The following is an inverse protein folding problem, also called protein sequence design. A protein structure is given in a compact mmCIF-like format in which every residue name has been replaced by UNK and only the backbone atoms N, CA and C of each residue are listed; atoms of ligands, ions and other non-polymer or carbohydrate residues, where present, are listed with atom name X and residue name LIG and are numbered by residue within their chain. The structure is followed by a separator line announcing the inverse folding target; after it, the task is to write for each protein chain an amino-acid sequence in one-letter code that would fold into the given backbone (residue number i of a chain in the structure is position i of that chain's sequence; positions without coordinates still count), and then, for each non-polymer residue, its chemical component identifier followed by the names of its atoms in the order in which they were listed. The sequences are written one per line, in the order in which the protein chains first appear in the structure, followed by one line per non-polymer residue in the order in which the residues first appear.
data_IF_109305267142
#
_entry.id   IF_109305267142
#
_cell.length_a   1.000
_cell.length_b   1.000
_cell.length_c   1.000
_cell.angle_alpha   90.00
_cell.angle_beta   90.00
_cell.angle_gamma   90.00
#
_symmetry.space_group_name_H-M   'P 1'
#
loop_
_entity.id
_entity.type
_entity.pdbx_description
1 polymer ?
#
# COMPACT_ATOMS: atom_id res chain seq x y z
N UNK A 1 13.19 -18.02 8.14
CA UNK A 1 13.83 -16.92 6.93
C UNK A 1 12.75 -16.32 6.97
N UNK A 2 13.16 -14.41 7.39
CA UNK A 2 12.27 -13.78 7.91
C UNK A 2 11.32 -13.40 6.56
N UNK A 3 9.79 -13.96 6.43
CA UNK A 3 9.07 -13.50 5.89
C UNK A 3 9.07 -11.97 5.88
N UNK A 4 9.11 -11.13 4.50
CA UNK A 4 9.65 -9.63 4.44
C UNK A 4 8.14 -9.53 3.24
N UNK A 5 7.95 -8.34 4.12
CA UNK A 5 6.52 -7.71 3.40
C UNK A 5 7.18 -6.76 2.32
N UNK A 6 6.16 -6.26 1.09
CA UNK A 6 6.94 -6.05 -0.07
C UNK A 6 6.11 -4.79 -0.56
N UNK A 7 7.02 -3.74 -1.01
CA UNK A 7 6.18 -2.97 -1.76
C UNK A 7 6.51 -2.82 -3.33
N UNK A 8 5.79 -2.76 -3.95
CA UNK A 8 5.31 -2.69 -5.41
C UNK A 8 5.65 -0.81 -5.82
N UNK A 9 6.47 -1.37 -6.46
CA UNK A 9 7.22 0.09 -8.07
C UNK A 9 6.49 0.46 -8.94
N UNK A 10 5.49 1.51 -9.03
CA UNK A 10 4.67 0.84 -10.30
C UNK A 10 5.65 1.50 -11.94
N UNK A 11 6.62 2.15 -11.19
CA UNK A 11 7.30 2.52 -12.61
C UNK A 11 8.47 1.34 -12.85
N UNK A 12 9.43 0.64 -12.20
CA UNK A 12 9.65 -0.15 -12.50
C UNK A 12 9.45 -1.44 -12.06
N UNK A 13 7.97 -1.31 -12.37
CA UNK A 13 6.83 -3.26 -12.08
C UNK A 13 7.79 -3.81 -11.24
N UNK A 14 8.25 -3.65 -10.02
CA UNK A 14 9.31 -4.91 -9.01
C UNK A 14 8.41 -4.56 -7.94
N UNK A 15 8.56 -5.87 -7.08
CA UNK A 15 8.52 -5.56 -5.41
C UNK A 15 9.56 -5.78 -4.98
N UNK A 16 9.64 -4.35 -3.89
CA UNK A 16 10.98 -3.83 -3.13
C UNK A 16 10.77 -4.70 -1.85
N UNK A 17 11.34 -4.90 -0.92
CA UNK A 17 11.71 -5.46 0.54
C UNK A 17 10.92 -3.98 1.35
N UNK A 18 9.95 -3.90 1.98
CA UNK A 18 9.43 -2.95 2.87
C UNK A 18 9.49 -3.31 4.49
N UNK A 19 9.95 -2.10 4.99
CA UNK A 19 9.67 -2.67 6.28
C UNK A 19 8.37 -1.90 7.13
N UNK A 20 7.56 -2.13 7.34
CA UNK A 20 6.22 -1.66 7.66
C UNK A 20 6.44 -1.42 9.29
N UNK A 21 5.71 -0.49 9.63
CA UNK A 21 5.75 0.56 10.94
C UNK A 21 5.49 -0.55 11.86
N UNK A 22 5.48 -0.92 12.56
CA UNK A 22 5.01 -1.63 14.14
C UNK A 22 3.70 -1.11 14.56
N UNK A 23 3.16 -2.24 14.51
CA UNK A 23 0.82 -1.24 14.90
C UNK A 23 -0.07 -1.16 13.36
N UNK A 24 1.09 -1.11 12.01
CA UNK A 24 0.36 -1.53 11.17
C UNK A 24 -0.60 -3.19 10.82
N UNK A 25 -1.50 -3.28 10.62
CA UNK A 25 -2.71 -4.08 10.04
C UNK A 25 -2.64 -4.40 8.77
N UNK A 26 -3.06 -5.43 8.20
CA UNK A 26 -3.40 -5.99 6.66
C UNK A 26 -4.78 -6.04 6.69
N UNK A 27 -5.60 -5.56 5.71
CA UNK A 27 -6.66 -4.98 5.31
C UNK A 27 -7.63 -6.50 5.05
N UNK A 28 -8.45 -6.69 5.99
CA UNK A 28 -9.44 -7.71 6.28
C UNK A 28 -10.85 -7.34 6.04
N UNK A 29 -11.76 -7.77 5.33
CA UNK A 29 -12.77 -7.84 4.96
C UNK A 29 -14.16 -7.13 5.81
N UNK A 30 -14.56 -5.82 4.99
CA UNK A 30 -15.63 -5.38 5.80
C UNK A 30 -16.09 -6.61 6.52
N UNK A 31 -16.32 -5.82 7.82
CA UNK A 31 -16.94 -6.94 9.06
C UNK A 31 -16.30 -7.04 10.11
N UNK A 32 -15.02 -6.70 10.15
CA UNK A 32 -13.94 -7.19 11.02
C UNK A 32 -14.05 -6.34 12.22
N UNK A 33 -13.61 -7.08 13.53
CA UNK A 33 -14.02 -6.36 14.81
C UNK A 33 -12.89 -5.50 15.07
N UNK A 34 -11.96 -5.34 14.08
CA UNK A 34 -11.05 -3.87 14.21
C UNK A 34 -10.95 -2.57 13.71
N UNK A 35 -12.75 -2.44 13.33
CA UNK A 35 -12.94 -1.29 12.65
C UNK A 35 -13.02 0.17 13.93
N UNK A 36 -13.12 -0.49 14.91
CA UNK A 36 -12.86 0.80 15.90
C UNK A 36 -11.57 1.15 16.75
N UNK A 37 -10.48 0.02 16.51
CA UNK A 37 -9.47 0.19 16.96
C UNK A 37 -8.54 0.91 16.33
N UNK A 38 -7.50 1.96 16.70
CA UNK A 38 -6.19 2.15 16.75
C UNK A 38 -5.38 1.63 15.96
N UNK A 39 -4.78 2.09 14.97
CA UNK A 39 -3.75 1.25 13.62
C UNK A 39 -2.41 2.57 13.68
N UNK A 40 -1.75 2.19 12.88
CA UNK A 40 -0.69 2.88 11.99
C UNK A 40 -0.66 2.29 10.34
N UNK A 41 -0.83 3.66 10.00
CA UNK A 41 -0.90 3.77 8.52
C UNK A 41 0.89 2.79 8.11
N UNK A 42 0.65 1.92 7.20
CA UNK A 42 1.42 1.00 6.86
C UNK A 42 2.36 1.92 5.89
N UNK A 43 1.95 3.12 5.55
CA UNK A 43 3.17 4.22 4.36
C UNK A 43 3.91 5.27 5.58
N UNK A 44 3.23 5.74 6.45
CA UNK A 44 3.40 7.17 6.98
C UNK A 44 3.74 6.73 8.37
N UNK A 45 3.20 5.42 8.99
CA UNK A 45 3.27 5.30 10.57
C UNK A 45 2.27 6.42 10.83
N UNK A 46 1.79 6.72 10.55
CA UNK A 46 0.26 7.73 11.23
C UNK A 46 -0.78 7.00 12.00
N UNK A 47 -1.38 7.10 13.30
CA UNK A 47 -2.10 6.72 13.99
C UNK A 47 -3.31 6.74 13.02
N UNK A 48 -4.38 5.67 12.85
CA UNK A 48 -6.01 6.21 11.88
C UNK A 48 -6.93 5.10 12.48
N UNK A 49 -8.27 4.95 12.62
CA UNK A 49 -8.95 4.46 12.84
C UNK A 49 -9.17 3.50 11.61
N UNK A 50 -8.89 2.07 12.09
CA UNK A 50 -8.82 1.08 10.88
C UNK A 50 -10.15 1.02 10.20
N UNK A 51 -11.37 1.36 10.32
CA UNK A 51 -12.31 1.63 9.77
C UNK A 51 -12.64 2.48 8.76
N UNK A 52 -11.54 3.64 8.66
CA UNK A 52 -11.05 4.50 8.03
C UNK A 52 -9.61 4.44 6.90
N UNK A 53 -9.53 3.25 7.45
CA UNK A 53 -8.46 3.27 6.35
C UNK A 53 -8.81 2.32 4.91
N UNK A 54 -7.61 2.41 4.24
CA UNK A 54 -8.08 1.56 2.68
C UNK A 54 -6.71 0.98 2.00
N UNK A 55 -7.45 -0.30 1.78
CA UNK A 55 -6.40 -1.09 0.61
C UNK A 55 -5.23 -0.39 -0.11
N UNK A 56 -3.62 -0.91 0.34
CA UNK A 56 -2.84 -0.16 -0.17
C UNK A 56 -2.66 -0.76 -1.68
N UNK A 57 -2.30 -0.41 -2.84
CA UNK A 57 -2.14 -0.72 -4.11
C UNK A 57 -1.00 -1.11 -4.24
N UNK A 58 0.34 -0.52 -3.13
CA UNK A 58 1.61 -0.77 -3.30
C UNK A 58 2.41 -1.69 -2.05
N UNK A 59 1.71 -1.98 -0.95
CA UNK A 59 2.23 -2.95 0.33
C UNK A 59 1.23 -3.34 0.78
N UNK A 60 2.39 -5.29 0.68
CA UNK A 60 1.76 -6.35 0.80
C UNK A 60 2.56 -6.93 1.78
N UNK A 61 1.65 -7.91 2.36
CA UNK A 61 2.60 -9.46 3.09
C UNK A 61 3.30 -10.10 2.17
N UNK A 62 3.61 -11.13 2.71
CA UNK A 62 4.11 -12.58 1.59
C UNK A 62 2.90 -12.91 1.39
N UNK A 63 1.52 -12.94 1.69
CA UNK A 63 0.57 -13.84 1.15
C UNK A 63 -0.22 -13.09 0.04
N UNK A 64 0.43 -11.68 -0.35
CA UNK A 64 0.24 -10.56 -1.23
C UNK A 64 -1.31 -9.77 -0.21
N UNK A 65 -1.39 -9.81 0.68
CA UNK A 65 -2.39 -9.58 1.41
C UNK A 65 -2.38 -8.00 1.32
N UNK A 66 -3.18 -6.62 1.12
CA UNK A 66 -2.79 -5.32 1.61
C UNK A 66 -2.73 -4.84 2.59
N UNK A 67 -1.89 -4.27 2.83
CA UNK A 67 -1.69 -3.57 4.65
C UNK A 67 -3.19 -2.05 4.24
N UNK A 68 -2.93 -2.09 5.58
CA UNK A 68 -4.04 -0.62 5.62
C UNK A 68 -3.41 0.42 5.93
N UNK A 69 -3.74 1.38 4.98
CA UNK A 69 -3.22 2.39 4.87
C UNK A 69 -4.11 3.95 5.05
N UNK A 70 -3.78 4.98 5.25
CA UNK A 70 -4.70 6.21 5.28
C UNK A 70 -4.75 6.88 3.96
N UNK A 71 -5.84 7.36 3.76
CA UNK A 71 -6.66 7.78 2.63
C UNK A 71 -5.71 9.10 2.54
N UNK A 72 -4.68 9.55 2.46
CA UNK A 72 -3.57 10.64 1.78
C UNK A 72 -2.93 9.49 1.59
N UNK A 73 -2.12 8.71 2.09
CA UNK A 73 -1.27 7.84 1.38
C UNK A 73 -1.71 7.06 0.02
N UNK A 74 -3.31 6.87 -0.24
CA UNK A 74 -4.06 6.40 -1.00
C UNK A 74 -3.71 7.14 -2.60
N UNK A 75 -4.30 8.49 -1.75
CA UNK A 75 -3.90 9.08 -3.52
C UNK A 75 -2.56 9.09 -3.82
N UNK A 76 -1.85 9.29 -2.87
CA UNK A 76 -0.18 9.31 -3.32
C UNK A 76 -0.20 8.01 -4.23
N UNK A 77 -0.22 6.89 -3.46
CA UNK A 77 -0.32 5.52 -4.32
C UNK A 77 -0.60 5.50 -6.00
N UNK A 78 -2.12 6.34 -5.61
CA UNK A 78 -2.50 6.61 -7.02
C UNK A 78 -2.20 7.50 -8.13
N UNK A 79 -1.79 8.60 -7.64
CA UNK A 79 -0.97 9.37 -8.20
C UNK A 79 0.84 8.74 -8.94
N UNK A 80 1.28 7.90 -8.48
CA UNK A 80 2.32 7.22 -8.39
C UNK A 80 2.19 6.55 -9.58
N UNK A 81 0.98 5.28 -9.21
CA UNK A 81 0.82 4.64 -10.69
C UNK A 81 -0.10 5.27 -11.64
N UNK A 82 -0.53 6.32 -11.71
CA UNK A 82 -0.96 7.31 -12.86
C UNK A 82 0.52 8.07 -13.63
N UNK A 83 1.21 8.49 -13.11
CA UNK A 83 2.21 8.81 -13.53
C UNK A 83 3.51 8.01 -14.09
N UNK A 84 3.45 6.84 -13.53
CA UNK A 84 4.01 5.50 -14.35
C UNK A 84 3.73 5.07 -15.48
N UNK A 85 2.14 4.67 -15.19
CA UNK A 85 1.01 4.42 -16.75
C UNK A 85 1.62 5.52 -17.78
N UNK A 86 1.64 6.46 -17.26
CA UNK A 86 1.75 8.21 -18.39
C UNK A 86 3.42 7.84 -18.87
N UNK A 87 4.69 7.88 -17.77
CA UNK A 87 5.79 7.84 -18.67
C UNK A 87 5.62 5.67 -19.39
N UNK A 88 4.79 5.35 -18.77
CA UNK A 88 5.15 4.11 -19.58
C UNK A 88 4.68 4.12 -21.52
N UNK A 89 3.29 5.15 -21.18
CA UNK A 89 2.64 5.24 -22.86
C UNK A 89 3.73 5.90 -23.34
N UNK A 90 3.96 7.08 -22.85
CA UNK A 90 5.17 7.94 -23.93
C UNK A 90 6.39 7.20 -24.14
N UNK A 91 6.98 6.25 -23.80
CA UNK A 91 8.13 5.39 -24.29
C UNK A 91 7.24 4.41 -25.15
N UNK A 92 6.00 3.65 -24.93
CA UNK A 92 5.97 2.88 -26.31
C UNK A 92 5.14 4.08 -27.50
N UNK A 93 5.17 5.01 -27.52
CA UNK A 93 4.24 5.95 -28.50
C UNK A 93 5.40 6.57 -29.19
N UNK A 94 6.57 6.49 -28.63
CA UNK A 94 8.21 7.18 -29.05
C UNK A 94 8.68 6.09 -29.75
N UNK A 95 8.23 5.53 -30.61
CA UNK A 95 9.03 4.44 -30.51
C UNK A 95 8.93 4.04 -32.36
#
# INVERSE_FOLDING_TARGET
MKEKNVKWNPLTEKHEPYEVPEGSALMEPYHSPLNRTLIKCASCGKEIKYGRAVSSREIFDVDHEPFAVCKQCEIQEIRRVTAANRARREKQNGR
#
